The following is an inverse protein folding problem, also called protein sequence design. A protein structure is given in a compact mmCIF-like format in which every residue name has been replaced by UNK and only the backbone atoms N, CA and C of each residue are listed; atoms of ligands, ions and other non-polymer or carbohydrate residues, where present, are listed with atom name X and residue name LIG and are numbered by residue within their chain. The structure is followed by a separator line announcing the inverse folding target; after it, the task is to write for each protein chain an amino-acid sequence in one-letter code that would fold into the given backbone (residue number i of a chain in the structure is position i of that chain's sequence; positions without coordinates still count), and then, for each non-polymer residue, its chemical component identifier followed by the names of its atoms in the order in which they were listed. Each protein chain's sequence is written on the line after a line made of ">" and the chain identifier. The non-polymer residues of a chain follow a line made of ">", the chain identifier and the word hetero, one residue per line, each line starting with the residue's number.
data_IF_543026141094
#
_entry.id   IF_543026141094
#
_cell.length_a   1.000
_cell.length_b   1.000
_cell.length_c   1.000
_cell.angle_alpha   90.00
_cell.angle_beta   90.00
_cell.angle_gamma   90.00
#
_symmetry.space_group_name_H-M   'P 1'
#
loop_
_entity.id
_entity.type
_entity.pdbx_description
1 polymer ?
#
# COMPACT_ATOMS: atom_id res chain seq x y z
N UNK A 1 -2.78 -3.95 13.22
CA UNK A 1 -2.03 -3.70 14.37
C UNK A 1 -1.91 -1.70 13.90
N UNK A 2 -2.67 -0.73 15.19
CA UNK A 2 -2.81 0.56 15.16
C UNK A 2 -1.29 1.08 15.20
N UNK A 3 -1.21 2.07 14.46
CA UNK A 3 0.77 2.34 14.43
C UNK A 3 0.71 3.62 15.73
N UNK A 4 1.75 2.93 16.89
CA UNK A 4 2.33 4.45 17.39
C UNK A 4 1.97 5.71 17.08
N UNK A 5 1.14 6.78 17.54
CA UNK A 5 1.03 8.02 17.44
C UNK A 5 1.89 9.08 18.29
N UNK A 6 2.66 9.42 17.34
CA UNK A 6 3.44 10.53 19.02
C UNK A 6 3.36 11.92 18.51
N UNK A 7 3.43 12.89 19.62
CA UNK A 7 3.58 14.33 19.74
C UNK A 7 4.95 14.59 20.00
N UNK A 8 6.08 15.29 18.75
CA UNK A 8 7.15 15.96 19.07
C UNK A 8 7.03 17.06 18.80
N UNK A 9 7.74 18.03 19.43
CA UNK A 9 8.26 19.45 19.83
C UNK A 9 9.91 19.64 19.24
N UNK A 10 9.67 20.28 18.30
CA UNK A 10 10.97 20.69 17.78
C UNK A 10 11.26 21.88 17.71
N UNK A 11 12.44 22.59 18.61
CA UNK A 11 13.13 23.84 18.30
C UNK A 11 13.85 24.24 17.06
N UNK A 12 13.76 25.08 16.49
CA UNK A 12 14.29 25.42 14.88
C UNK A 12 15.87 25.66 15.06
N UNK A 13 17.05 24.91 14.24
CA UNK A 13 18.24 25.06 14.80
C UNK A 13 18.49 26.33 13.74
N UNK A 14 19.88 26.15 13.51
CA UNK A 14 20.25 27.18 12.45
C UNK A 14 19.89 26.94 11.02
N UNK A 15 20.00 25.69 10.39
CA UNK A 15 19.43 24.85 9.33
C UNK A 15 18.17 24.41 9.31
N UNK A 16 17.32 25.47 10.18
CA UNK A 16 15.96 24.57 9.81
C UNK A 16 15.61 23.29 11.00
N UNK A 17 14.91 22.52 10.55
CA UNK A 17 14.28 21.67 11.85
C UNK A 17 14.59 19.93 11.36
N UNK A 18 15.52 20.04 10.44
CA UNK A 18 16.57 19.11 10.14
C UNK A 18 16.39 17.76 9.27
N UNK A 19 15.30 17.94 8.76
CA UNK A 19 14.69 16.93 7.93
C UNK A 19 14.51 16.91 6.45
N UNK A 20 13.30 15.87 5.87
CA UNK A 20 13.22 16.17 4.00
C UNK A 20 11.67 15.68 4.28
N UNK A 21 11.05 16.26 3.59
CA UNK A 21 9.56 15.51 2.88
C UNK A 21 9.17 15.20 1.88
N UNK A 22 8.62 14.35 1.79
CA UNK A 22 7.89 13.85 0.38
C UNK A 22 6.51 13.72 0.89
N UNK A 23 5.20 13.55 -0.52
CA UNK A 23 4.14 13.77 -0.35
C UNK A 23 3.39 14.83 -0.85
N UNK A 24 1.95 14.52 -0.53
CA UNK A 24 0.82 15.60 -0.79
C UNK A 24 0.10 14.67 -1.38
N UNK A 25 -0.94 15.54 -1.61
CA UNK A 25 -2.56 14.87 -1.89
C UNK A 25 -2.81 15.15 -3.48
N UNK A 26 -1.53 15.92 -3.97
CA UNK A 26 -1.23 16.47 -5.60
C UNK A 26 -0.27 15.47 -6.11
N UNK A 27 0.87 14.71 -5.32
CA UNK A 27 1.98 14.08 -5.52
C UNK A 27 2.24 12.92 -4.41
N UNK A 28 1.75 12.05 -4.73
CA UNK A 28 1.77 11.03 -3.73
C UNK A 28 2.83 10.31 -3.70
N UNK A 29 3.56 10.28 -2.08
CA UNK A 29 4.97 9.37 -2.17
C UNK A 29 4.55 7.98 -2.70
N UNK A 30 3.68 7.15 -1.87
CA UNK A 30 2.97 5.98 -1.82
C UNK A 30 1.58 6.18 -2.37
N UNK A 31 1.18 5.09 -3.44
CA UNK A 31 0.26 5.19 -4.41
C UNK A 31 -1.17 4.77 -3.35
N UNK A 32 -2.06 5.80 -3.36
CA UNK A 32 -3.45 5.47 -2.24
C UNK A 32 -3.29 6.35 -1.32
N UNK A 33 -2.16 6.82 -0.86
CA UNK A 33 -1.65 7.20 0.31
C UNK A 33 -1.25 8.99 0.04
N UNK A 34 -2.20 9.72 0.47
CA UNK A 34 -1.87 11.21 0.75
C UNK A 34 -1.45 12.63 1.44
N UNK A 35 -0.62 11.68 2.29
CA UNK A 35 0.61 11.65 3.49
C UNK A 35 1.59 12.29 3.13
N UNK A 36 1.91 13.16 4.21
CA UNK A 36 3.28 13.92 4.04
C UNK A 36 4.00 12.56 5.05
N UNK A 37 5.57 12.07 4.30
CA UNK A 37 6.01 11.49 4.83
C UNK A 37 7.36 12.33 5.01
N UNK A 38 8.51 11.56 6.39
CA UNK A 38 9.71 12.02 6.42
C UNK A 38 10.67 11.28 5.82
N UNK A 39 11.61 11.51 4.88
CA UNK A 39 12.52 10.89 3.86
C UNK A 39 13.90 10.72 4.53
N UNK A 40 14.22 11.76 4.71
CA UNK A 40 15.19 11.83 5.46
C UNK A 40 15.69 12.79 6.50
N UNK A 41 16.21 12.32 7.78
CA UNK A 41 16.45 13.25 8.85
C UNK A 41 18.28 13.14 8.65
N UNK A 42 18.68 14.34 9.17
CA UNK A 42 20.11 15.19 8.73
C UNK A 42 20.67 15.05 10.38
N UNK A 43 21.71 14.36 10.03
CA UNK A 43 22.79 14.20 11.34
C UNK A 43 23.37 15.30 12.36
N UNK A 44 23.47 16.40 11.53
CA UNK A 44 23.63 18.12 12.22
C UNK A 44 22.32 18.85 12.60
N UNK A 45 21.01 18.27 12.56
CA UNK A 45 19.26 19.02 12.03
C UNK A 45 18.94 18.62 13.68
N UNK A 46 18.12 19.54 14.33
CA UNK A 46 17.21 19.48 15.70
C UNK A 46 16.05 18.17 15.37
N UNK A 47 15.94 17.84 14.42
CA UNK A 47 14.95 16.42 14.64
C UNK A 47 16.11 15.58 15.03
N UNK A 48 17.47 15.51 14.60
CA UNK A 48 18.15 14.06 15.16
C UNK A 48 18.98 14.51 16.11
N UNK A 49 19.04 15.82 16.67
CA UNK A 49 19.20 15.94 18.30
C UNK A 49 18.32 15.66 18.85
N UNK A 50 17.17 15.58 18.39
CA UNK A 50 15.76 15.36 19.96
C UNK A 50 15.71 14.02 19.53
N UNK A 51 15.46 13.20 17.99
CA UNK A 51 16.07 11.84 18.32
C UNK A 51 14.67 11.20 17.97
N UNK A 52 13.65 11.18 18.41
CA UNK A 52 11.96 11.28 18.15
C UNK A 52 11.86 10.73 16.85
N UNK A 53 12.10 11.53 15.97
CA UNK A 53 11.18 11.97 14.65
C UNK A 53 12.56 10.55 13.62
N UNK A 54 11.93 10.04 12.53
CA UNK A 54 12.63 8.68 11.90
C UNK A 54 12.19 9.00 10.54
N UNK A 55 12.99 8.46 9.78
CA UNK A 55 12.65 8.20 8.71
C UNK A 55 11.72 7.10 8.02
N UNK A 56 10.51 7.33 7.17
CA UNK A 56 9.48 6.43 6.71
C UNK A 56 8.31 7.13 8.14
N UNK A 57 8.30 8.06 8.71
CA UNK A 57 7.29 8.53 9.93
C UNK A 57 6.38 9.18 8.71
N UNK A 58 4.99 9.13 9.42
CA UNK A 58 3.97 9.84 8.20
C UNK A 58 3.10 11.14 9.69
N UNK A 59 3.76 12.08 8.71
CA UNK A 59 2.78 13.59 9.76
C UNK A 59 1.79 13.59 9.84
N UNK A 60 1.02 14.05 10.73
CA UNK A 60 -0.42 14.20 11.02
C UNK A 60 -0.64 15.37 10.90
N UNK A 61 0.01 16.02 11.82
CA UNK A 61 -0.51 17.63 12.02
C UNK A 61 0.62 18.11 11.94
N UNK A 62 0.82 19.54 11.99
CA UNK A 62 2.56 20.64 12.23
C UNK A 62 1.05 22.01 13.11
N UNK A 63 1.85 21.72 14.36
CA UNK A 63 0.65 23.14 14.87
C UNK A 63 -0.78 22.86 15.39
N UNK A 64 -0.72 21.67 15.47
CA UNK A 64 -2.62 21.32 15.40
C UNK A 64 -3.43 21.22 14.17
N UNK A 65 -2.49 22.00 12.86
CA UNK A 65 -3.35 22.21 11.71
C UNK A 65 -3.10 20.35 11.24
N UNK A 66 -4.43 19.42 10.93
CA UNK A 66 -4.29 18.69 10.04
C UNK A 66 -3.32 18.70 8.73
N UNK A 67 -2.98 17.70 8.59
CA UNK A 67 -2.21 17.80 7.20
C UNK A 67 -2.05 16.29 6.60
N UNK A 68 -2.98 15.61 6.67
CA UNK A 68 -3.06 13.86 6.04
C UNK A 68 -3.60 14.25 4.95
N UNK A 69 -4.31 15.54 4.16
CA UNK A 69 -4.93 15.33 2.55
C UNK A 69 -4.24 16.86 1.72
N UNK A 70 -3.19 17.37 2.83
CA UNK A 70 -3.11 18.79 2.48
C UNK A 70 -2.12 18.33 1.18
N UNK A 71 -1.69 19.15 0.31
CA UNK A 71 -1.20 19.57 -1.32
C UNK A 71 0.36 19.80 -0.24
N UNK A 72 1.41 19.29 -0.94
CA UNK A 72 2.81 19.11 -0.70
C UNK A 72 3.40 20.65 -0.42
N UNK A 73 2.91 21.33 -1.20
CA UNK A 73 3.74 23.08 -1.36
C UNK A 73 2.58 23.52 0.44
N UNK A 74 1.39 23.36 0.24
CA UNK A 74 0.69 23.72 1.53
C UNK A 74 1.54 23.09 3.23
N UNK A 75 1.67 21.80 2.55
CA UNK A 75 3.03 21.19 3.88
C UNK A 75 3.98 21.88 3.97
N UNK A 76 4.71 22.03 3.03
CA UNK A 76 5.88 23.32 2.77
C UNK A 76 5.85 24.49 3.64
N UNK A 77 4.75 25.20 3.45
CA UNK A 77 4.12 27.06 3.81
C UNK A 77 4.03 26.61 5.30
N UNK A 78 3.70 25.23 5.61
CA UNK A 78 2.90 25.20 7.28
C UNK A 78 4.16 25.37 7.81
N UNK A 79 5.19 24.90 7.57
CA UNK A 79 6.65 24.46 7.98
C UNK A 79 7.54 25.74 7.91
N UNK A 80 7.27 26.49 6.55
CA UNK A 80 7.74 27.59 6.62
C UNK A 80 7.38 28.46 7.56
N UNK A 81 5.95 28.81 8.01
CA UNK A 81 5.20 29.69 8.54
C UNK A 81 4.96 29.33 10.13
N UNK A 82 5.53 27.83 10.85
CA UNK A 82 5.70 27.28 11.88
C UNK A 82 6.14 28.02 13.43
N UNK A 83 7.21 29.22 12.95
CA UNK A 83 7.94 29.56 13.95
C UNK A 83 8.89 29.22 14.39
N UNK A 84 9.55 29.17 15.31
CA UNK A 84 10.97 28.95 15.96
C UNK A 84 10.49 27.55 16.58
N UNK A 85 9.16 27.24 17.43
CA UNK A 85 9.22 26.12 18.03
C UNK A 85 7.99 25.62 17.44
N UNK A 86 8.06 24.03 16.59
CA UNK A 86 7.12 23.04 15.37
C UNK A 86 6.96 21.82 16.84
N UNK A 87 5.44 21.82 16.41
CA UNK A 87 4.83 20.58 17.34
C UNK A 87 4.27 19.36 16.14
N UNK A 88 4.90 18.07 16.12
CA UNK A 88 4.57 17.88 15.15
C UNK A 88 3.69 16.42 15.82
N UNK A 89 2.72 15.76 15.13
CA UNK A 89 2.03 14.67 15.57
C UNK A 89 2.42 13.83 14.25
N UNK A 90 2.96 12.59 14.62
CA UNK A 90 3.22 11.89 13.52
C UNK A 90 2.89 10.28 13.56
N UNK A 91 2.56 9.52 12.46
CA UNK A 91 2.33 8.00 12.78
C UNK A 91 3.88 7.68 12.71
N UNK A 92 4.66 6.71 13.80
CA UNK A 92 5.61 6.64 13.61
C UNK A 92 5.83 5.12 12.69
N UNK A 93 6.91 4.81 12.03
CA UNK A 93 6.58 3.68 10.80
C UNK A 93 5.58 3.66 10.17
N UNK A 94 5.07 4.44 9.27
CA UNK A 94 3.49 4.67 8.51
C UNK A 94 4.71 4.10 7.09
N UNK A 95 5.45 4.62 6.64
CA UNK A 95 5.66 4.08 5.42
C UNK A 95 5.91 2.33 5.52
N UNK A 96 6.42 2.16 6.20
CA UNK A 96 6.79 0.48 6.58
C UNK A 96 5.40 -0.08 6.14
N UNK A 97 4.34 0.03 7.20
CA UNK A 97 3.29 -0.47 7.91
C UNK A 97 2.42 -0.92 6.49
N UNK A 98 2.25 1.12 5.61
CA UNK A 98 2.05 0.35 4.34
C UNK A 98 2.20 0.06 3.22
N UNK A 99 3.56 -0.16 3.19
CA UNK A 99 4.55 -1.42 2.36
C UNK A 99 3.64 -2.60 2.29
N UNK A 100 4.22 -3.03 3.48
CA UNK A 100 4.01 -4.44 3.96
C UNK A 100 2.66 -4.89 4.19
N UNK A 101 1.44 -4.22 3.95
CA UNK A 101 0.24 -4.43 3.70
C UNK A 101 0.04 -4.37 2.41
N UNK A 102 0.42 -3.57 1.39
CA UNK A 102 0.30 -3.80 0.39
C UNK A 102 0.98 -5.21 -0.33
N UNK A 103 2.22 -5.03 -0.15
CA UNK A 103 2.91 -6.46 -0.51
C UNK A 103 2.01 -8.06 -0.25
N UNK A 104 1.84 -7.80 1.35
CA UNK A 104 0.68 -9.07 1.43
C UNK A 104 -0.42 -9.23 0.57
N UNK A 105 -1.48 -8.14 0.47
CA UNK A 105 -2.37 -8.06 -0.81
C UNK A 105 -2.13 -8.34 -2.15
N UNK A 106 -1.18 -7.95 -2.53
CA UNK A 106 -0.71 -8.75 -3.82
C UNK A 106 -0.24 -9.61 -3.93
N UNK A 107 0.44 -10.58 -2.11
CA UNK A 107 0.69 -11.81 -2.19
C UNK A 107 -0.64 -12.74 -2.43
N UNK A 108 -1.94 -12.13 -1.74
CA UNK A 108 -2.72 -13.05 -1.50
C UNK A 108 -3.70 -12.99 -2.72
N UNK A 109 -3.77 -12.22 -3.74
CA UNK A 109 -4.34 -11.97 -5.07
C UNK A 109 -3.61 -12.95 -6.05
N UNK A 110 -2.52 -13.23 -5.81
CA UNK A 110 -1.69 -14.37 -6.47
C UNK A 110 -1.62 -15.82 -6.06
N UNK A 111 -2.56 -15.85 -4.82
CA UNK A 111 -2.92 -17.33 -4.39
C UNK A 111 -4.02 -17.47 -4.52
N UNK A 112 -4.61 -16.52 -5.26
CA UNK A 112 -6.39 -16.88 -5.26
C UNK A 112 -6.64 -17.53 -6.57
N UNK A 113 -5.51 -17.48 -7.38
CA UNK A 113 -5.60 -18.73 -8.59
C UNK A 113 -4.85 -19.84 -7.68
N UNK A 114 -5.96 -20.60 -6.61
CA UNK A 114 -5.90 -22.10 -6.65
C UNK A 114 -6.42 -22.86 -7.85
N UNK A 115 -5.41 -23.59 -8.46
CA UNK A 115 -6.26 -24.57 -9.68
C UNK A 115 -6.68 -25.36 -9.02
N UNK A 116 -8.10 -24.92 -8.54
CA UNK A 116 -9.43 -25.77 -7.97
C UNK A 116 -10.35 -25.49 -8.70
N UNK A 117 -10.48 -25.02 -9.37
CA UNK A 117 -12.21 -25.46 -10.06
C UNK A 117 -11.71 -26.57 -11.62
N UNK A 118 -10.74 -27.31 -11.11
CA UNK A 118 -11.26 -28.65 -11.88
C UNK A 118 -11.92 -29.71 -10.73
N UNK A 119 -13.23 -29.98 -10.72
CA UNK A 119 -13.95 -30.73 -10.49
C UNK A 119 -15.19 -30.20 -9.58
N UNK A 120 -16.00 -30.41 -11.31
CA UNK A 120 -16.38 -32.06 -11.82
C UNK A 120 -16.20 -31.86 -12.68
N UNK A 121 -15.69 -33.19 -13.40
CA UNK A 121 -16.19 -33.76 -14.61
C UNK A 121 -17.36 -34.65 -13.91
N UNK A 122 -18.19 -34.23 -13.92
CA UNK A 122 -19.77 -34.71 -13.78
C UNK A 122 -18.94 -36.01 -14.74
N UNK A 123 -19.59 -37.11 -13.71
CA UNK A 123 -19.01 -38.56 -14.31
C UNK A 123 -20.58 -39.15 -15.26
N UNK A 124 -21.28 -38.36 -15.22
CA UNK A 124 -22.61 -37.88 -16.04
C UNK A 124 -22.17 -37.54 -17.71
N UNK A 125 -20.89 -37.20 -18.12
CA UNK A 125 -20.13 -36.53 -19.52
C UNK A 125 -20.01 -37.89 -19.92
N UNK A 126 -19.03 -39.24 -19.16
CA UNK A 126 -18.38 -40.44 -19.62
C UNK A 126 -19.74 -41.03 -20.60
N UNK A 127 -21.22 -40.99 -20.23
CA UNK A 127 -22.44 -41.77 -20.99
C UNK A 127 -22.55 -41.21 -22.33
N UNK A 128 -22.37 -39.71 -22.56
CA UNK A 128 -22.22 -38.68 -23.73
C UNK A 128 -21.91 -39.49 -24.57
N UNK A 129 -20.40 -39.48 -24.87
CA UNK A 129 -19.10 -40.35 -25.43
C UNK A 129 -19.97 -42.12 -26.24
N UNK A 130 -20.42 -42.03 -25.00
CA UNK A 130 -20.64 -43.81 -25.31
C UNK A 130 -21.86 -43.96 -26.35
N UNK A 131 -23.14 -42.79 -25.61
CA UNK A 131 -24.01 -42.57 -26.83
C UNK A 131 -23.98 -41.93 -28.20
N UNK A 132 -22.97 -41.62 -28.35
CA UNK A 132 -22.47 -40.91 -29.61
C UNK A 132 -22.29 -42.13 -30.42
N UNK A 133 -21.26 -43.10 -29.71
CA UNK A 133 -20.31 -43.55 -30.63
C UNK A 133 -21.20 -44.74 -30.92
N UNK A 134 -22.19 -45.51 -30.20
CA UNK A 134 -23.44 -47.05 -30.01
C UNK A 134 -23.82 -46.17 -31.61
N UNK A 135 -24.56 -45.39 -31.70
CA UNK A 135 -25.38 -44.82 -32.96
C UNK A 135 -24.47 -44.54 -34.05
N UNK A 136 -23.34 -44.40 -34.13
CA UNK A 136 -22.29 -44.05 -35.27
C UNK A 136 -21.77 -45.47 -35.59
N UNK A 137 -21.36 -46.55 -34.59
CA UNK A 137 -20.68 -47.81 -34.75
C UNK A 137 -22.16 -48.56 -35.06
N UNK A 138 -23.04 -48.58 -34.99
CA UNK A 138 -24.05 -49.30 -35.50
C UNK A 138 -24.37 -48.97 -37.15
N UNK A 139 -24.63 -47.36 -37.26
CA UNK A 139 -24.88 -47.12 -38.66
C UNK A 139 -23.65 -47.57 -39.72
N UNK A 140 -22.45 -47.47 -38.96
CA UNK A 140 -20.97 -47.38 -39.71
C UNK A 140 -21.10 -49.30 -40.10
N UNK A 141 -21.20 -49.96 -39.43
CA UNK A 141 -21.64 -50.91 -39.39
C UNK A 141 -22.75 -52.10 -40.51
N UNK A 142 -23.34 -51.21 -40.14
CA UNK A 142 -24.92 -51.57 -41.39
C UNK A 142 -24.48 -50.46 -42.86
N UNK A 143 -23.16 -49.85 -42.87
CA UNK A 143 -22.67 -48.95 -44.44
C UNK A 143 -22.33 -50.12 -44.75
N UNK A 144 -21.71 -51.22 -43.92
CA UNK A 144 -20.13 -52.13 -44.84
C UNK A 144 -20.50 -53.14 -44.72
N UNK A 145 -21.80 -53.35 -45.10
CA UNK A 145 -22.38 -55.02 -45.51
C UNK A 145 -23.11 -54.72 -46.64
N UNK A 146 -22.16 -54.50 -47.85
CA UNK A 146 -23.04 -54.91 -49.38
C UNK A 146 -21.40 -55.69 -49.88
#
# INVERSE_FOLDING_TARGET
>A
MELPVVEIELDRGKTGLGFNIRGGSDIPYIQGDSGIFVTKIRDDGAAAADGRLQEGDKIIEINGSNVESVTHNDAVNLFLNAGETVKLKVKQGAERAILDRKARAATERRRGTTPEQTSIITVSSVLVIAGIAVAGYFAYKKYFRR
#
